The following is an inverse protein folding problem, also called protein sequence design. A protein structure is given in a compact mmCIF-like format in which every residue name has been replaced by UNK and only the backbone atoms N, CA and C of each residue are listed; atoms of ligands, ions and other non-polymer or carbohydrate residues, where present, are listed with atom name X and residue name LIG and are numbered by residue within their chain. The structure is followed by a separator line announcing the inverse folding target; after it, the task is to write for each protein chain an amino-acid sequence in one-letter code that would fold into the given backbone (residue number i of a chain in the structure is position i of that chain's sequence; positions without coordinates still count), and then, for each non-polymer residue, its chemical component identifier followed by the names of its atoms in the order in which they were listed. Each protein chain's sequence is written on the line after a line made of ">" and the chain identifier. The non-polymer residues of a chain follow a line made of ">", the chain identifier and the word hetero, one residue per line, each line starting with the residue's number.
data_IF_779158591560
#
_entry.id   IF_779158591560
#
_cell.length_a   1.000
_cell.length_b   1.000
_cell.length_c   1.000
_cell.angle_alpha   90.00
_cell.angle_beta   90.00
_cell.angle_gamma   90.00
#
_symmetry.space_group_name_H-M   'P 1'
#
loop_
_entity.id
_entity.type
_entity.pdbx_description
1 polymer ?
#
# COMPACT_ATOMS: atom_id res chain seq x y z
N UNK A 1 -41.29 4.71 18.12
CA UNK A 1 -39.85 3.87 18.83
C UNK A 1 -39.31 3.34 17.60
N UNK A 2 -39.73 3.16 16.43
CA UNK A 2 -38.78 3.41 15.34
C UNK A 2 -37.72 4.45 15.15
N UNK A 3 -37.97 5.81 15.11
CA UNK A 3 -37.60 7.13 15.05
C UNK A 3 -36.19 7.12 16.08
N UNK A 4 -36.39 6.64 17.36
CA UNK A 4 -35.85 6.57 18.37
C UNK A 4 -34.33 5.71 18.30
N UNK A 5 -34.72 4.89 17.84
CA UNK A 5 -33.89 3.57 16.80
C UNK A 5 -32.70 4.46 15.94
N UNK A 6 -33.54 4.42 14.95
CA UNK A 6 -32.33 5.49 14.11
C UNK A 6 -31.85 6.46 14.45
N UNK A 7 -32.60 7.60 15.04
CA UNK A 7 -31.53 8.71 15.41
C UNK A 7 -29.93 8.20 16.36
N UNK A 8 -30.41 7.31 17.41
CA UNK A 8 -29.00 6.29 18.02
C UNK A 8 -28.28 5.95 17.66
N UNK A 9 -28.89 5.46 16.18
CA UNK A 9 -27.93 4.41 15.35
C UNK A 9 -27.06 5.45 14.62
N UNK A 10 -27.43 7.11 13.75
CA UNK A 10 -26.78 7.39 13.38
C UNK A 10 -25.96 8.21 14.23
N UNK A 11 -26.33 8.43 15.50
CA UNK A 11 -25.29 8.95 16.52
C UNK A 11 -23.51 8.12 16.73
N UNK A 12 -24.34 6.74 16.53
CA UNK A 12 -23.55 5.91 17.50
C UNK A 12 -22.41 5.80 15.82
N UNK A 13 -22.92 5.86 14.81
CA UNK A 13 -22.12 5.79 13.70
C UNK A 13 -21.36 7.18 13.57
N UNK A 14 -21.89 8.00 13.48
CA UNK A 14 -20.87 9.12 13.55
C UNK A 14 -19.92 9.24 14.75
N UNK A 15 -20.07 8.89 15.37
CA UNK A 15 -18.83 8.58 16.77
C UNK A 15 -17.79 7.83 16.37
N UNK A 16 -18.13 6.69 15.96
CA UNK A 16 -17.17 5.38 15.45
C UNK A 16 -16.53 6.04 14.72
N UNK A 17 -17.01 6.94 13.55
CA UNK A 17 -16.34 7.42 12.42
C UNK A 17 -14.90 8.43 13.23
N UNK A 18 -15.53 9.19 13.88
CA UNK A 18 -14.87 10.16 14.39
C UNK A 18 -13.62 9.74 15.57
N UNK A 19 -13.79 8.30 15.98
CA UNK A 19 -13.31 7.84 16.60
C UNK A 19 -11.89 7.13 16.02
N UNK A 20 -12.30 6.85 14.59
CA UNK A 20 -11.84 5.67 13.85
C UNK A 20 -10.88 6.77 13.14
N UNK A 21 -11.21 7.44 12.71
CA UNK A 21 -10.58 9.04 11.99
C UNK A 21 -10.36 10.13 12.48
N UNK A 22 -9.91 10.35 13.67
CA UNK A 22 -9.18 11.56 13.95
C UNK A 22 -8.50 11.32 15.00
N UNK A 23 -7.73 12.32 14.98
CA UNK A 23 -6.62 12.66 15.59
C UNK A 23 -6.74 12.59 17.23
N UNK A 24 -6.78 12.19 18.60
CA UNK A 24 -7.38 12.65 19.42
C UNK A 24 -5.75 13.16 20.30
N UNK A 25 -6.32 14.58 20.24
CA UNK A 25 -5.52 15.28 21.64
C UNK A 25 -5.52 15.25 22.98
N UNK A 26 -4.78 13.75 23.23
CA UNK A 26 -4.89 13.58 25.20
C UNK A 26 -3.68 14.21 25.64
N UNK A 27 -3.86 14.25 27.23
CA UNK A 27 -2.50 14.46 28.22
C UNK A 27 -1.50 13.27 28.05
N UNK A 28 -0.61 13.74 27.96
CA UNK A 28 0.37 12.07 28.00
C UNK A 28 0.40 11.55 29.39
N UNK A 29 -0.18 12.73 29.87
CA UNK A 29 0.10 11.85 31.85
C UNK A 29 -0.18 9.91 31.63
N UNK A 30 -1.36 9.79 30.83
CA UNK A 30 -1.61 7.52 30.78
C UNK A 30 -0.70 7.23 30.05
N UNK A 31 0.00 7.78 29.17
CA UNK A 31 1.04 6.89 28.24
C UNK A 31 2.57 7.13 28.92
N UNK A 32 2.67 8.26 29.51
CA UNK A 32 4.32 8.09 30.01
C UNK A 32 4.05 8.82 31.32
N UNK A 33 4.70 8.96 32.45
CA UNK A 33 4.58 9.53 33.30
C UNK A 33 5.64 10.60 33.20
N UNK A 34 5.33 11.98 33.31
CA UNK A 34 6.06 12.72 33.36
C UNK A 34 6.72 13.73 32.20
N UNK A 35 5.70 13.40 30.77
CA UNK A 35 5.67 14.19 30.18
C UNK A 35 4.57 15.90 30.26
N UNK A 36 5.03 16.76 30.03
CA UNK A 36 4.36 18.00 29.82
C UNK A 36 3.83 19.01 29.08
N UNK A 37 3.77 18.15 27.53
CA UNK A 37 3.36 18.55 26.58
C UNK A 37 2.12 17.86 25.63
N UNK A 38 1.47 17.85 25.04
CA UNK A 38 0.48 17.64 24.45
C UNK A 38 0.87 16.22 23.55
N UNK A 39 0.89 14.99 23.55
CA UNK A 39 0.94 14.10 22.66
C UNK A 39 0.07 13.81 21.61
N UNK A 40 -0.08 13.72 20.48
CA UNK A 40 -0.88 12.77 19.26
C UNK A 40 -0.62 11.90 18.77
N UNK A 41 -1.40 10.86 18.93
CA UNK A 41 -1.55 9.87 18.90
C UNK A 41 -2.19 9.49 17.69
N UNK A 42 -1.92 9.04 16.99
CA UNK A 42 -2.54 8.05 15.70
C UNK A 42 -3.45 6.95 16.20
N UNK A 43 -4.72 7.12 16.16
CA UNK A 43 -5.65 5.73 16.64
C UNK A 43 -5.12 5.11 15.59
N UNK A 44 -4.75 3.92 15.30
CA UNK A 44 -4.31 2.91 14.40
C UNK A 44 -5.46 1.21 14.31
N UNK A 45 -6.91 1.66 14.31
CA UNK A 45 -7.71 -0.05 14.14
C UNK A 45 -8.22 0.24 12.51
N UNK A 46 -7.86 -0.78 11.86
CA UNK A 46 -8.51 -0.91 10.77
C UNK A 46 -9.38 -2.33 11.16
N UNK A 47 -10.57 -1.99 10.92
CA UNK A 47 -11.51 -3.23 11.66
C UNK A 47 -12.97 -2.95 11.51
N UNK A 48 -13.61 -3.51 10.30
CA UNK A 48 -15.23 -3.58 9.66
C UNK A 48 -15.62 -2.15 10.22
N UNK A 49 -16.53 -2.21 9.10
CA UNK A 49 -17.28 -0.99 8.69
C UNK A 49 -17.85 -0.55 9.67
N UNK A 50 -16.85 0.33 10.47
CA UNK A 50 -17.04 1.33 12.01
C UNK A 50 -17.90 2.08 12.01
N UNK A 51 -18.68 2.62 10.97
CA UNK A 51 -20.08 2.91 10.97
C UNK A 51 -21.15 1.99 10.97
N UNK A 52 -21.00 1.18 10.83
CA UNK A 52 -22.06 0.12 10.75
C UNK A 52 -22.05 -0.41 11.95
N UNK A 53 -20.90 -0.88 12.62
CA UNK A 53 -20.88 -1.80 13.88
C UNK A 53 -21.73 -0.63 14.93
N UNK A 54 -21.36 1.22 14.59
CA UNK A 54 -21.55 2.13 15.35
C UNK A 54 -23.07 2.26 15.36
N UNK A 55 -23.89 2.16 14.04
CA UNK A 55 -25.32 1.89 14.27
C UNK A 55 -25.79 1.23 14.67
N UNK A 56 -25.33 0.01 14.81
CA UNK A 56 -25.85 -1.70 15.11
C UNK A 56 -25.97 -1.47 16.71
N UNK A 57 -24.55 -0.78 17.67
CA UNK A 57 -24.62 -0.60 18.88
C UNK A 57 -25.22 0.53 19.30
N UNK A 58 -25.11 1.67 18.89
CA UNK A 58 -26.61 2.95 19.15
C UNK A 58 -27.45 2.07 18.64
N UNK A 59 -28.39 1.46 18.08
CA UNK A 59 -29.58 1.31 17.94
C UNK A 59 -30.07 0.47 18.94
N UNK A 60 -28.99 -0.56 19.17
CA UNK A 60 -29.69 -1.69 20.59
C UNK A 60 -29.31 -0.52 22.02
N UNK A 61 -28.48 0.66 21.88
CA UNK A 61 -28.77 1.45 23.42
C UNK A 61 -29.74 2.03 23.23
N UNK A 62 -30.54 2.37 21.90
CA UNK A 62 -31.56 3.37 21.93
C UNK A 62 -32.94 2.71 21.83
N UNK A 63 -32.66 1.27 22.14
CA UNK A 63 -33.85 -0.07 22.59
C UNK A 63 -33.91 0.02 23.63
N UNK A 64 -32.96 -0.15 24.44
CA UNK A 64 -32.40 -0.54 26.37
C UNK A 64 -32.53 1.12 26.86
N UNK A 65 -32.46 1.85 26.46
CA UNK A 65 -32.50 3.22 27.11
C UNK A 65 -33.80 4.46 27.12
N UNK A 66 -34.27 4.09 28.10
CA UNK A 66 -35.36 5.09 28.86
C UNK A 66 -35.08 6.45 28.24
N UNK A 67 -34.11 7.00 27.15
CA UNK A 67 -33.74 8.43 26.82
C UNK A 67 -35.21 9.10 26.61
N UNK A 68 -35.99 10.31 27.04
CA UNK A 68 -36.50 11.02 26.24
C UNK A 68 -36.16 12.14 25.27
N UNK A 69 -36.26 11.76 24.12
CA UNK A 69 -35.79 12.50 23.22
C UNK A 69 -36.63 13.32 22.78
N UNK A 70 -37.63 13.64 23.82
CA UNK A 70 -38.48 15.23 23.84
C UNK A 70 -38.06 16.11 23.86
N UNK A 71 -36.93 16.02 25.66
CA UNK A 71 -36.23 16.61 25.96
C UNK A 71 -34.90 17.62 25.07
N UNK A 72 -33.98 16.97 23.94
CA UNK A 72 -33.44 17.11 23.25
C UNK A 72 -33.64 18.08 22.00
N UNK A 73 -35.06 17.46 21.71
CA UNK A 73 -35.31 18.76 20.07
C UNK A 73 -35.81 19.86 20.65
N UNK A 74 -35.48 20.44 22.17
CA UNK A 74 -35.67 21.91 22.23
C UNK A 74 -34.29 22.60 23.18
N UNK A 75 -33.13 21.49 22.92
CA UNK A 75 -32.35 22.88 23.01
C UNK A 75 -31.35 22.89 21.26
N UNK A 76 -31.39 22.66 20.74
CA UNK A 76 -30.80 23.04 19.14
C UNK A 76 -31.29 23.95 18.46
N UNK A 77 -31.06 25.14 18.91
CA UNK A 77 -31.43 26.03 17.96
C UNK A 77 -30.71 25.74 16.51
N UNK A 78 -31.69 26.28 15.48
CA UNK A 78 -31.32 26.38 13.99
C UNK A 78 -30.03 26.63 13.25
N UNK A 79 -29.14 27.15 14.06
CA UNK A 79 -28.26 27.98 13.67
C UNK A 79 -26.70 27.28 12.96
N UNK A 80 -26.38 25.86 14.20
CA UNK A 80 -25.68 24.98 14.15
C UNK A 80 -25.87 24.21 13.46
N UNK A 81 -26.92 24.04 12.47
CA UNK A 81 -26.80 22.82 11.39
C UNK A 81 -26.48 23.33 9.81
N UNK A 82 -25.72 23.91 9.70
CA UNK A 82 -25.24 24.74 8.17
C UNK A 82 -23.67 24.39 8.22
N UNK A 83 -23.07 24.21 9.35
CA UNK A 83 -21.57 23.45 8.84
C UNK A 83 -21.06 22.12 8.75
N UNK A 84 -21.64 21.26 9.33
CA UNK A 84 -21.31 19.90 9.21
C UNK A 84 -22.19 19.08 8.39
N UNK A 85 -23.24 19.61 8.17
CA UNK A 85 -23.93 18.85 6.77
C UNK A 85 -23.21 19.40 5.21
N UNK A 86 -23.11 20.45 5.41
CA UNK A 86 -22.20 20.81 3.64
C UNK A 86 -20.78 20.45 3.68
N UNK A 87 -19.81 20.36 5.00
CA UNK A 87 -18.80 19.23 4.65
C UNK A 87 -19.12 18.16 4.35
N UNK A 88 -20.17 17.49 5.25
CA UNK A 88 -20.66 15.95 4.25
C UNK A 88 -20.68 15.91 2.78
N UNK A 89 -21.83 16.57 2.59
CA UNK A 89 -22.18 16.45 0.98
C UNK A 89 -21.20 17.27 0.05
N UNK A 90 -20.39 18.20 0.28
CA UNK A 90 -19.09 18.45 -0.44
C UNK A 90 -18.27 17.26 -0.95
N UNK A 91 -18.07 16.35 0.03
CA UNK A 91 -17.25 15.05 0.17
C UNK A 91 -17.97 14.11 -1.14
N UNK A 92 -18.83 13.96 -0.89
CA UNK A 92 -20.22 12.85 -2.13
C UNK A 92 -20.09 13.07 -3.15
N UNK A 93 -20.50 14.75 -3.29
CA UNK A 93 -20.51 14.69 -5.12
C UNK A 93 -18.76 14.80 -5.80
N UNK A 94 -17.58 14.71 -4.95
CA UNK A 94 -16.52 14.95 -5.78
C UNK A 94 -15.82 13.40 -5.99
N UNK A 95 -16.78 12.35 -5.16
CA UNK A 95 -15.67 11.01 -5.49
C UNK A 95 -16.78 10.13 -6.30
N UNK A 96 -17.60 10.48 -7.29
CA UNK A 96 -18.01 9.67 -8.07
C UNK A 96 -16.89 8.93 -9.11
N UNK A 97 -17.23 7.24 -8.84
CA UNK A 97 -17.08 5.96 -8.62
C UNK A 97 -15.26 6.00 -8.80
N UNK A 98 -15.71 4.89 -8.37
CA UNK A 98 -15.13 3.15 -8.57
C UNK A 98 -15.15 2.34 -7.98
N UNK A 99 -16.05 1.13 -7.98
CA UNK A 99 -15.95 -0.20 -7.56
C UNK A 99 -14.62 -0.62 -6.71
N UNK A 100 -14.54 -1.34 -5.62
CA UNK A 100 -13.32 -2.60 -5.09
C UNK A 100 -13.78 -3.40 -4.42
N UNK A 101 -14.49 -4.06 -4.94
CA UNK A 101 -14.33 -5.86 -3.11
C UNK A 101 -12.84 -5.98 -3.62
N UNK A 102 -12.57 -6.10 -2.50
CA UNK A 102 -11.54 -7.82 -2.04
C UNK A 102 -11.80 -8.02 -0.47
N UNK A 103 -12.48 -9.26 -0.89
CA UNK A 103 -11.45 -10.00 0.19
C UNK A 103 -10.18 -10.23 1.05
N UNK A 104 -10.80 -10.61 1.87
CA UNK A 104 -9.63 -10.58 3.02
C UNK A 104 -8.95 -12.03 3.25
N UNK A 105 -7.42 -11.70 2.92
CA UNK A 105 -6.78 -12.79 3.97
C UNK A 105 -5.48 -12.06 4.62
N UNK A 106 -5.37 -12.11 5.87
CA UNK A 106 -4.55 -11.74 6.87
C UNK A 106 -3.40 -11.42 6.41
N UNK A 107 -2.82 -9.92 6.87
CA UNK A 107 -1.54 -9.24 6.91
C UNK A 107 -0.97 -10.26 8.52
N UNK A 108 0.43 -10.90 7.84
CA UNK A 108 0.85 -11.43 8.93
C UNK A 108 2.08 -9.65 9.09
N UNK A 109 1.91 -9.52 10.78
CA UNK A 109 3.16 -8.42 11.34
C UNK A 109 4.05 -9.51 11.22
N UNK A 110 5.29 -9.15 10.96
CA UNK A 110 6.39 -9.44 10.75
C UNK A 110 7.26 -8.54 11.39
N UNK A 111 7.81 -9.02 12.51
CA UNK A 111 8.61 -7.48 13.31
C UNK A 111 9.96 -7.45 13.16
N UNK A 112 10.38 -6.15 12.72
CA UNK A 112 11.83 -5.44 12.46
C UNK A 112 12.57 -5.81 11.96
N UNK A 113 12.43 -6.42 10.54
CA UNK A 113 13.71 -6.55 10.12
C UNK A 113 14.17 -5.19 9.42
N UNK A 114 15.26 -4.87 9.68
CA UNK A 114 15.55 -3.57 9.75
C UNK A 114 16.33 -3.52 8.46
N UNK A 115 15.47 -3.41 7.14
CA UNK A 115 15.74 -3.21 5.92
C UNK A 115 16.88 -2.58 5.35
N UNK A 116 18.21 -3.17 4.92
CA UNK A 116 19.72 -2.46 4.77
C UNK A 116 19.50 -0.97 4.19
N UNK A 117 18.10 -1.15 3.04
CA UNK A 117 17.81 -0.25 1.90
C UNK A 117 17.51 1.13 2.64
N UNK A 118 17.53 2.36 2.19
CA UNK A 118 17.10 3.31 2.43
C UNK A 118 15.87 3.20 2.25
N UNK A 119 14.56 3.77 3.02
CA UNK A 119 13.35 4.27 2.52
C UNK A 119 12.82 4.93 1.22
N UNK A 120 14.10 5.38 0.53
CA UNK A 120 13.82 5.57 -1.09
C UNK A 120 14.24 4.67 -1.76
N UNK A 121 15.43 3.87 -1.75
CA UNK A 121 15.41 2.37 -2.16
C UNK A 121 14.40 1.29 -1.78
N UNK A 122 14.08 1.63 -0.90
CA UNK A 122 12.84 0.12 -0.72
C UNK A 122 11.81 0.48 -1.19
N UNK A 123 11.19 1.61 -1.24
CA UNK A 123 10.11 1.99 -2.42
C UNK A 123 10.70 2.04 -3.67
N UNK A 124 11.44 2.21 -4.15
CA UNK A 124 11.60 1.93 -5.42
C UNK A 124 11.97 0.46 -5.76
N UNK A 125 12.70 -0.45 -5.10
CA UNK A 125 12.56 -1.67 -5.34
C UNK A 125 11.03 -2.28 -5.43
N UNK A 126 9.88 -1.56 -4.05
CA UNK A 126 9.01 -1.66 -4.15
C UNK A 126 7.71 -1.46 -5.57
N UNK A 127 8.60 -0.19 -6.46
CA UNK A 127 7.61 -0.39 -7.37
C UNK A 127 8.22 -1.23 -8.66
N UNK A 128 9.62 -1.31 -8.66
CA UNK A 128 9.74 -2.27 -10.05
C UNK A 128 8.94 -3.95 -9.71
N UNK A 129 8.67 -3.93 -8.20
CA UNK A 129 8.33 -5.68 -8.18
C UNK A 129 7.20 -5.35 -9.07
N UNK A 130 6.30 -3.79 -8.13
CA UNK A 130 4.98 -3.99 -9.22
C UNK A 130 4.72 -4.08 -10.17
N UNK A 131 5.82 -3.10 -11.15
CA UNK A 131 5.75 -2.48 -12.05
C UNK A 131 5.73 -4.29 -13.00
N UNK A 132 6.89 -5.33 -12.89
CA UNK A 132 6.87 -6.45 -13.37
C UNK A 132 6.24 -7.64 -13.14
N UNK A 133 5.84 -7.79 -11.71
CA UNK A 133 4.88 -9.00 -11.22
C UNK A 133 2.89 -8.72 -11.11
N UNK A 134 2.51 -7.20 -11.19
CA UNK A 134 1.68 -6.51 -10.54
C UNK A 134 1.55 -6.31 -9.05
N UNK A 135 2.40 -6.44 -8.23
CA UNK A 135 2.60 -6.84 -7.04
C UNK A 135 3.91 -6.71 -6.37
N UNK A 136 3.83 -6.25 -5.60
CA UNK A 136 5.46 -5.64 -4.34
C UNK A 136 5.24 -6.39 -3.04
N UNK A 137 4.42 -7.36 -2.55
CA UNK A 137 4.09 -7.94 -1.92
C UNK A 137 5.25 -9.18 -1.76
N UNK A 138 5.40 -10.15 -1.05
CA UNK A 138 5.42 -11.16 -0.73
C UNK A 138 6.01 -12.30 -1.72
N UNK A 139 4.00 -12.22 -2.09
CA UNK A 139 3.92 -13.06 -3.14
C UNK A 139 4.81 -12.95 -4.45
N UNK A 140 5.69 -11.93 -4.81
CA UNK A 140 5.88 -11.18 -6.10
C UNK A 140 7.42 -11.74 -6.20
N UNK A 141 8.18 -12.46 -5.10
CA UNK A 141 9.30 -13.18 -4.98
C UNK A 141 9.00 -14.41 -5.81
N UNK A 142 8.47 -14.77 -5.88
CA UNK A 142 7.82 -16.42 -6.38
C UNK A 142 7.56 -16.85 -7.31
N UNK A 143 7.15 -15.24 -8.74
CA UNK A 143 6.26 -15.07 -9.99
C UNK A 143 7.48 -15.57 -10.69
N UNK A 144 6.98 -17.02 -12.00
CA UNK A 144 7.15 -16.83 -12.95
C UNK A 144 6.65 -16.09 -14.25
N UNK A 145 7.68 -15.64 -15.30
CA UNK A 145 6.96 -14.91 -16.34
C UNK A 145 5.69 -15.48 -17.10
N UNK A 146 4.80 -14.84 -17.33
CA UNK A 146 3.58 -14.90 -17.82
C UNK A 146 2.55 -15.04 -16.66
N UNK A 147 2.59 -16.96 -16.24
CA UNK A 147 1.64 -17.67 -15.82
C UNK A 147 2.33 -18.62 -14.74
N UNK A 148 1.99 -18.81 -13.41
CA UNK A 148 2.56 -19.34 -12.66
C UNK A 148 3.35 -18.92 -11.18
N UNK A 149 3.80 -19.71 -10.47
CA UNK A 149 5.14 -19.53 -8.90
C UNK A 149 6.06 -20.53 -9.02
N UNK A 150 7.19 -20.38 -8.36
CA UNK A 150 7.60 -21.38 -8.02
C UNK A 150 7.83 -21.40 -6.35
N UNK A 151 8.75 -22.79 -5.85
CA UNK A 151 8.44 -22.94 -4.48
C UNK A 151 9.86 -22.63 -3.65
N UNK A 152 10.60 -23.40 -4.43
CA UNK A 152 12.41 -23.60 -4.38
C UNK A 152 12.91 -22.00 -5.09
N UNK A 153 13.35 -21.49 -3.35
CA UNK A 153 14.15 -20.50 -3.66
C UNK A 153 16.24 -20.84 -3.53
N UNK A 154 16.61 -22.09 -3.77
CA UNK A 154 17.94 -22.59 -3.26
C UNK A 154 18.46 -22.31 -4.42
N UNK A 155 17.98 -21.91 -5.83
CA UNK A 155 18.56 -21.23 -6.84
C UNK A 155 17.34 -20.62 -8.05
N UNK A 156 17.86 -19.69 -8.61
CA UNK A 156 16.80 -19.26 -9.53
C UNK A 156 16.26 -20.67 -10.53
N UNK A 157 14.84 -20.15 -10.74
CA UNK A 157 14.47 -21.47 -10.78
C UNK A 157 14.03 -22.37 -12.57
N UNK A 158 15.51 -21.43 -13.78
CA UNK A 158 15.95 -21.54 -14.75
C UNK A 158 14.57 -22.31 -15.79
N UNK A 159 13.25 -22.10 -15.52
CA UNK A 159 11.81 -22.40 -16.35
C UNK A 159 11.68 -21.27 -17.39
N UNK A 160 12.14 -21.81 -18.59
CA UNK A 160 11.37 -21.65 -19.85
C UNK A 160 10.23 -21.32 -20.07
N UNK A 161 9.47 -19.84 -20.00
CA UNK A 161 7.58 -20.30 -20.30
C UNK A 161 8.14 -19.55 -22.16
N UNK A 162 6.80 -19.60 -22.76
CA UNK A 162 6.38 -18.86 -24.18
C UNK A 162 5.04 -18.22 -24.11
N UNK A 163 4.96 -17.22 -24.67
CA UNK A 163 3.37 -16.33 -24.41
C UNK A 163 3.30 -15.64 -25.81
N UNK A 164 2.20 -15.95 -26.57
CA UNK A 164 1.95 -14.79 -27.88
C UNK A 164 2.41 -13.01 -27.10
N UNK A 165 3.13 -12.70 -28.00
CA UNK A 165 3.04 -11.58 -27.64
C UNK A 165 3.21 -10.74 -28.82
N UNK A 166 1.67 -9.68 -29.36
CA UNK A 166 1.62 -9.24 -30.69
C UNK A 166 2.03 -10.20 -31.87
N UNK A 167 1.47 -11.31 -31.64
CA UNK A 167 1.47 -12.46 -32.61
C UNK A 167 2.54 -12.83 -32.87
N UNK A 168 3.65 -13.13 -32.38
CA UNK A 168 4.99 -13.59 -32.46
C UNK A 168 4.87 -14.66 -30.80
N UNK A 169 5.54 -15.46 -30.71
CA UNK A 169 6.23 -16.51 -29.83
C UNK A 169 7.05 -15.90 -29.18
N UNK A 170 7.01 -15.07 -28.01
CA UNK A 170 8.37 -14.88 -27.20
C UNK A 170 8.62 -15.91 -25.87
N UNK A 171 9.90 -16.38 -26.05
CA UNK A 171 10.28 -17.10 -24.57
C UNK A 171 10.98 -16.39 -23.89
N UNK A 172 11.13 -16.83 -22.64
CA UNK A 172 11.72 -16.00 -21.25
C UNK A 172 11.94 -16.87 -20.32
N UNK A 173 13.13 -16.48 -19.79
CA UNK A 173 13.40 -17.45 -18.26
C UNK A 173 13.05 -16.57 -16.97
N UNK A 174 12.50 -15.40 -17.29
CA UNK A 174 12.28 -14.43 -16.39
C UNK A 174 11.04 -14.98 -15.24
N UNK A 175 12.15 -14.96 -13.67
CA UNK A 175 11.43 -15.21 -12.69
C UNK A 175 12.14 -14.28 -11.16
N UNK A 176 10.88 -14.48 -10.48
CA UNK A 176 11.12 -13.46 -8.40
C UNK A 176 10.23 -12.19 -9.22
N UNK A 177 10.81 -11.31 -8.22
CA UNK A 177 9.73 -10.36 -7.60
C UNK A 177 10.47 -8.91 -8.77
N UNK A 178 11.46 -9.06 -9.69
CA UNK A 178 12.04 -8.67 -10.49
C UNK A 178 12.42 -8.99 -11.51
N UNK A 179 11.62 -10.06 -11.88
CA UNK A 179 11.36 -10.68 -13.24
C UNK A 179 12.88 -10.92 -14.03
N UNK A 180 13.71 -11.59 -13.04
CA UNK A 180 15.65 -11.63 -13.51
C UNK A 180 15.51 -13.05 -14.27
N UNK A 181 16.16 -13.15 -15.41
CA UNK A 181 16.60 -13.96 -16.51
C UNK A 181 17.75 -14.85 -16.09
N UNK A 182 17.84 -16.41 -16.32
CA UNK A 182 18.46 -17.29 -16.41
C UNK A 182 20.10 -16.51 -16.62
N UNK A 183 20.33 -15.50 -17.48
CA UNK A 183 21.87 -15.34 -18.06
C UNK A 183 22.04 -14.25 -16.76
N UNK A 184 20.99 -13.88 -16.53
CA UNK A 184 21.53 -12.71 -14.88
C UNK A 184 21.50 -13.64 -13.64
N UNK A 185 20.74 -14.12 -13.64
CA UNK A 185 21.39 -14.89 -12.03
C UNK A 185 22.85 -15.62 -12.91
N UNK A 186 23.43 -16.23 -13.52
CA UNK A 186 24.74 -16.56 -13.87
C UNK A 186 25.76 -15.49 -14.10
N UNK A 187 25.34 -14.61 -14.27
CA UNK A 187 26.18 -13.54 -14.11
C UNK A 187 26.07 -12.64 -13.05
N UNK A 188 25.19 -12.56 -11.32
CA UNK A 188 25.49 -12.14 -10.45
C UNK A 188 25.60 -12.67 -9.17
N UNK A 189 25.17 -13.91 -9.54
CA UNK A 189 25.19 -15.32 -8.53
C UNK A 189 26.87 -15.05 -8.22
N UNK A 190 27.56 -15.81 -9.22
CA UNK A 190 29.03 -15.54 -8.52
C UNK A 190 29.60 -14.38 -8.23
N UNK A 191 29.15 -13.39 -8.82
CA UNK A 191 29.83 -11.81 -8.35
C UNK A 191 29.64 -11.02 -7.29
N UNK A 192 28.39 -11.36 -6.72
CA UNK A 192 27.60 -11.17 -5.92
C UNK A 192 28.07 -12.26 -4.25
N UNK A 193 28.18 -13.35 -5.11
CA UNK A 193 28.30 -14.56 -3.62
C UNK A 193 26.91 -14.85 -3.19
N UNK A 194 25.84 -14.97 -3.80
CA UNK A 194 24.53 -15.34 -3.63
C UNK A 194 24.43 -16.65 -2.95
N UNK A 195 24.23 -17.15 -2.03
CA UNK A 195 23.73 -18.18 -1.56
C UNK A 195 22.71 -19.14 -2.48
N UNK A 196 21.85 -18.26 -2.50
CA UNK A 196 20.60 -18.84 -3.26
C UNK A 196 19.65 -18.10 -4.08
N UNK A 197 18.14 -17.97 -4.28
CA UNK A 197 17.45 -16.95 -5.11
C UNK A 197 16.65 -16.46 -4.04
N UNK A 198 16.59 -16.31 -3.43
CA UNK A 198 15.55 -15.75 -1.87
C UNK A 198 15.62 -14.58 -1.67
N UNK A 199 14.37 -13.72 -1.42
CA UNK A 199 14.19 -12.55 -1.17
C UNK A 199 14.95 -11.39 -1.25
N UNK A 200 15.64 -12.02 -0.16
CA UNK A 200 16.64 -11.11 -0.39
C UNK A 200 18.39 -11.07 -1.01
N UNK A 201 18.43 -12.19 -1.58
CA UNK A 201 19.36 -12.10 -2.91
C UNK A 201 19.01 -11.27 -3.98
N UNK A 202 17.63 -11.84 -4.23
CA UNK A 202 16.94 -10.75 -5.63
C UNK A 202 17.14 -9.26 -5.31
N UNK A 203 16.85 -9.04 -4.46
CA UNK A 203 17.19 -7.52 -3.41
C UNK A 203 18.09 -7.16 -4.02
N UNK A 204 19.05 -8.01 -3.87
CA UNK A 204 20.71 -7.43 -4.21
C UNK A 204 20.65 -7.46 -5.42
N UNK A 205 20.54 -8.40 -6.57
CA UNK A 205 20.62 -8.41 -7.82
C UNK A 205 19.67 -7.42 -8.32
N UNK A 206 18.94 -6.55 -7.57
CA UNK A 206 17.95 -5.17 -8.67
C UNK A 206 18.50 -4.02 -7.81
N UNK A 207 19.55 -3.89 -6.75
CA UNK A 207 19.91 -3.67 -6.52
C UNK A 207 21.43 -2.77 -7.29
N UNK A 208 22.04 -4.25 -7.43
CA UNK A 208 23.05 -4.29 -8.43
C UNK A 208 22.87 -3.66 -9.80
N UNK A 209 21.97 -4.27 -10.25
CA UNK A 209 21.47 -3.57 -11.95
C UNK A 209 21.08 -1.97 -11.74
N UNK A 210 20.80 -1.18 -10.65
CA UNK A 210 20.13 0.10 -10.58
C UNK A 210 22.18 1.04 -10.38
N UNK A 211 22.81 0.11 -9.99
CA UNK A 211 24.18 0.58 -9.66
C UNK A 211 24.97 0.83 -10.82
N UNK A 212 24.65 -0.30 -11.63
CA UNK A 212 25.45 -0.74 -13.09
C UNK A 212 24.88 0.19 -13.99
N UNK A 213 23.85 0.45 -13.97
CA UNK A 213 23.25 2.06 -14.52
C UNK A 213 22.70 3.05 -14.13
N UNK A 214 24.26 3.63 -13.31
CA UNK A 214 24.70 4.92 -12.19
C UNK A 214 23.53 5.75 -11.75
N UNK A 215 22.53 4.41 -11.30
CA UNK A 215 20.76 5.18 -10.90
C UNK A 215 21.03 5.19 -9.27
N UNK A 216 22.06 4.89 -8.66
CA UNK A 216 21.78 4.79 -6.94
C UNK A 216 21.80 6.04 -6.55
N UNK A 217 22.33 7.12 -6.57
CA UNK A 217 22.53 8.22 -6.92
C UNK A 217 20.74 9.50 -6.43
N UNK A 218 20.60 9.10 -7.74
CA UNK A 218 19.01 9.56 -8.03
C UNK A 218 17.74 8.88 -7.31
N UNK A 219 18.22 7.76 -7.10
CA UNK A 219 17.46 7.11 -5.85
C UNK A 219 17.51 7.63 -4.59
N UNK A 220 18.56 7.89 -4.34
CA UNK A 220 18.99 8.18 -2.71
C UNK A 220 18.52 9.46 -2.79
N UNK A 221 18.57 10.72 -3.87
CA UNK A 221 18.21 12.23 -4.05
C UNK A 221 16.79 12.26 -4.13
N UNK A 222 15.88 11.31 -4.47
CA UNK A 222 14.83 11.52 -4.72
C UNK A 222 13.95 11.56 -6.28
N UNK A 223 15.16 11.90 -6.93
CA UNK A 223 15.17 11.90 -8.56
C UNK A 223 14.51 10.74 -9.60
N UNK A 224 13.49 10.53 -8.88
CA UNK A 224 12.65 9.56 -9.17
C UNK A 224 12.36 8.77 -10.66
N UNK A 225 12.29 10.28 -11.68
CA UNK A 225 12.46 9.84 -13.14
C UNK A 225 13.43 9.80 -13.60
N UNK A 226 14.57 10.02 -13.12
CA UNK A 226 15.69 10.26 -13.76
C UNK A 226 16.13 8.61 -13.63
N UNK A 227 16.27 8.24 -12.58
CA UNK A 227 16.08 6.73 -11.92
C UNK A 227 15.81 5.67 -12.47
N UNK A 228 14.09 5.78 -12.93
CA UNK A 228 13.33 5.25 -13.84
C UNK A 228 13.58 5.37 -15.15
N UNK A 229 13.89 6.47 -15.67
CA UNK A 229 14.65 6.37 -16.86
C UNK A 229 16.05 5.71 -17.36
N UNK A 230 16.84 5.41 -16.29
CA UNK A 230 18.29 5.12 -16.09
C UNK A 230 18.12 3.63 -16.44
N UNK A 231 16.87 2.70 -15.73
CA UNK A 231 16.64 1.57 -15.25
C UNK A 231 15.74 1.13 -16.58
N UNK A 232 15.26 1.56 -17.30
CA UNK A 232 13.93 1.13 -18.27
C UNK A 232 14.66 0.38 -19.50
N UNK A 233 15.87 0.38 -19.81
CA UNK A 233 16.91 -0.84 -19.93
C UNK A 233 16.69 -2.14 -19.44
N UNK A 234 16.49 -2.45 -18.30
CA UNK A 234 17.05 -3.56 -17.76
C UNK A 234 15.25 -4.16 -17.23
N UNK A 235 14.76 -3.13 -17.13
CA UNK A 235 13.01 -3.53 -16.53
C UNK A 235 11.97 -3.07 -18.00
N UNK A 236 11.65 -3.83 -18.59
CA UNK A 236 11.00 -3.37 -19.75
C UNK A 236 9.15 -2.83 -19.66
N UNK A 237 9.22 -2.79 -18.18
CA UNK A 237 7.82 -1.86 -17.87
C UNK A 237 8.35 -0.89 -17.17
N UNK A 238 9.08 -0.02 -17.36
CA UNK A 238 9.94 1.25 -17.22
C UNK A 238 10.13 1.79 -18.41
N UNK A 239 9.89 3.51 -18.44
CA UNK A 239 9.73 4.03 -20.04
C UNK A 239 11.24 4.28 -20.19
N UNK A 240 11.67 4.70 -21.46
CA UNK A 240 13.28 5.35 -22.07
C UNK A 240 14.20 3.66 -22.33
N UNK A 241 12.90 2.72 -23.07
CA UNK A 241 13.50 1.82 -23.78
C UNK A 241 12.93 1.74 -25.02
N UNK A 242 13.90 0.65 -25.46
CA UNK A 242 13.65 0.81 -26.93
C UNK A 242 12.63 -0.61 -27.36
N UNK A 243 11.95 -1.70 -25.98
CA UNK A 243 11.63 -2.95 -26.59
C UNK A 243 10.18 -2.59 -27.26
N UNK A 244 9.88 -1.58 -27.67
CA UNK A 244 8.52 -2.19 -28.16
C UNK A 244 7.68 -2.19 -27.34
N UNK A 245 7.17 -2.58 -26.24
CA UNK A 245 6.60 -3.30 -25.70
C UNK A 245 5.74 -1.88 -24.62
N UNK A 246 4.46 -1.68 -24.34
CA UNK A 246 3.61 -1.50 -23.57
C UNK A 246 4.11 -0.84 -22.01
N UNK A 247 5.20 0.10 -21.95
CA UNK A 247 5.47 0.25 -20.30
C UNK A 247 4.52 1.14 -19.62
N UNK A 248 4.74 0.89 -18.45
CA UNK A 248 3.73 1.89 -17.58
C UNK A 248 4.16 3.31 -17.67
N UNK A 249 3.35 4.08 -17.80
CA UNK A 249 3.59 6.04 -17.57
C UNK A 249 4.25 6.39 -16.59
N UNK A 250 5.36 6.95 -16.57
CA UNK A 250 6.18 7.96 -15.87
C UNK A 250 5.91 8.41 -14.48
N UNK A 251 4.24 8.66 -14.71
CA UNK A 251 3.29 9.05 -13.56
C UNK A 251 2.47 7.91 -12.58
N UNK A 252 1.88 6.95 -13.53
CA UNK A 252 1.81 5.50 -12.78
C UNK A 252 2.84 5.00 -11.74
N UNK A 253 4.05 5.07 -12.36
CA UNK A 253 5.55 4.97 -11.49
C UNK A 253 5.78 5.59 -10.25
N UNK A 254 5.52 6.53 -10.44
CA UNK A 254 5.76 7.99 -9.93
C UNK A 254 5.10 7.52 -8.31
N UNK A 255 3.31 7.80 -8.92
CA UNK A 255 2.82 7.63 -8.14
C UNK A 255 2.33 6.60 -6.73
N UNK A 256 2.76 4.97 -7.78
CA UNK A 256 3.18 3.76 -6.98
C UNK A 256 4.45 4.31 -5.82
N UNK A 257 5.33 4.85 -6.48
CA UNK A 257 6.93 4.71 -5.63
C UNK A 257 5.66 6.30 -4.69
N UNK A 258 5.64 6.69 -3.94
CA UNK A 258 5.34 7.93 -3.59
C UNK A 258 4.56 7.20 -2.45
N UNK A 259 3.29 6.65 -2.31
CA UNK A 259 2.46 5.59 -1.82
C UNK A 259 3.63 4.83 -1.11
N UNK A 260 4.33 3.81 -1.43
CA UNK A 260 5.26 2.93 -0.99
C UNK A 260 6.72 3.97 -0.03
N UNK A 261 6.59 5.36 -0.60
CA UNK A 261 7.70 5.84 0.34
C UNK A 261 7.19 6.59 1.65
N UNK A 262 5.60 6.81 1.76
CA UNK A 262 4.76 7.16 2.75
C UNK A 262 4.76 5.22 3.58
N UNK A 263 4.91 4.71 3.49
CA UNK A 263 4.43 3.46 4.15
C UNK A 263 5.60 3.25 4.68
N UNK A 264 7.03 3.55 4.27
CA UNK A 264 8.36 2.99 4.62
C UNK A 264 9.01 4.34 5.67
N UNK A 265 7.77 5.22 5.76
CA UNK A 265 8.66 5.91 6.30
C UNK A 265 9.43 7.19 5.82
N UNK A 266 9.39 7.55 4.86
CA UNK A 266 10.10 8.44 4.04
C UNK A 266 9.46 9.68 3.64
#
# INVERSE_FOLDING_TARGET
>A
MLVKIFISGLIGAASSVAMNYGIASVPCGLVSPGADKVCFIRAFTNSLDSWKFGFILGGIFGLVSGVDYRRMKSRIQPIHLSLASVSCLGIYCLLGSQSFGFNTNSHQTDIGVSSKYSPRMQAFLATIRWAETGNSGTESYRKLVFNGNFNDFSTHPLIKQCAPINGNRICSTAAGAYQMLDKSWWDLQPKLKLADFSPVSQDRMAVEYIRRNRAIADVESGNFDKAACKVGKIWASFPCNSYNQNPKSMEKLNNYYRQQLLTVGG
#
